data_IF_078250088851
#
_entry.id   IF_078250088851
#
_cell.length_a   1.000
_cell.length_b   1.000
_cell.length_c   1.000
_cell.angle_alpha   90.00
_cell.angle_beta   90.00
_cell.angle_gamma   90.00
#
_symmetry.space_group_name_H-M   'P 1'
#
loop_
_entity.id
_entity.type
_entity.pdbx_description
1 polymer ?
#
# COMPACT_ATOMS: atom_id res chain seq x y z
N UNK A 1 6.23 16.75 6.06
CA UNK A 1 7.15 16.84 4.79
C UNK A 1 6.71 18.89 4.89
N UNK A 2 7.66 19.56 5.14
CA UNK A 2 7.65 21.19 5.95
C UNK A 2 8.68 21.51 4.58
N UNK A 3 7.85 22.54 4.02
CA UNK A 3 8.80 23.06 2.55
C UNK A 3 8.97 24.11 2.95
N UNK A 4 10.39 24.63 3.00
CA UNK A 4 10.83 25.89 3.10
C UNK A 4 11.42 26.43 2.17
N UNK A 5 10.22 27.57 2.27
CA UNK A 5 10.35 28.70 1.34
C UNK A 5 11.03 30.22 1.80
N UNK A 6 12.46 30.17 0.89
CA UNK A 6 13.35 31.05 1.45
C UNK A 6 13.11 31.69 0.13
N UNK A 7 12.47 32.97 0.57
CA UNK A 7 12.44 34.64 -0.02
C UNK A 7 13.62 35.00 -0.58
N UNK A 8 13.86 35.36 -1.62
CA UNK A 8 14.84 35.88 -2.27
C UNK A 8 14.40 37.25 -2.44
N UNK A 9 14.70 38.26 -1.50
CA UNK A 9 14.71 39.70 -1.77
C UNK A 9 15.45 40.65 -2.82
N UNK A 10 15.13 40.85 -3.78
CA UNK A 10 16.11 41.71 -5.17
C UNK A 10 15.65 42.87 -5.24
N UNK A 11 16.48 43.45 -4.04
CA UNK A 11 16.46 45.28 -3.79
C UNK A 11 17.24 45.45 -5.12
N UNK A 12 16.69 46.22 -6.48
CA UNK A 12 17.87 46.81 -7.46
C UNK A 12 17.23 48.42 -7.02
N UNK A 13 18.26 49.20 -6.79
CA UNK A 13 17.85 51.01 -6.60
C UNK A 13 18.56 51.20 -7.88
N UNK A 14 18.65 51.54 -8.66
CA UNK A 14 18.84 52.53 -10.01
C UNK A 14 18.61 53.81 -9.54
N UNK A 15 20.43 54.37 -9.28
CA UNK A 15 20.20 56.12 -9.03
C UNK A 15 21.20 56.51 -9.77
N UNK A 16 20.82 56.82 -10.90
CA UNK A 16 21.14 58.05 -11.66
C UNK A 16 21.58 59.08 -11.18
N UNK A 17 22.89 59.51 -11.25
CA UNK A 17 23.93 60.60 -10.94
C UNK A 17 25.04 60.76 -10.88
N UNK A 18 25.33 61.34 -12.26
CA UNK A 18 26.64 62.00 -13.04
C UNK A 18 27.23 63.32 -12.02
N UNK A 19 28.18 62.67 -11.60
CA UNK A 19 28.44 63.90 -11.22
C UNK A 19 30.44 64.06 -11.14
N UNK A 20 30.48 64.93 -12.51
CA UNK A 20 32.80 64.50 -12.33
C UNK A 20 32.42 65.64 -11.54
N UNK A 21 33.50 65.12 -10.63
CA UNK A 21 34.16 65.59 -9.12
C UNK A 21 35.64 65.38 -9.93
N UNK A 22 36.10 66.72 -9.72
CA UNK A 22 37.48 67.16 -10.11
C UNK A 22 38.21 66.71 -9.08
N UNK A 23 38.85 66.15 -8.50
CA UNK A 23 39.56 65.62 -7.71
C UNK A 23 40.94 64.42 -8.35
N UNK A 24 41.38 64.49 -9.24
CA UNK A 24 42.19 63.65 -10.12
C UNK A 24 43.75 63.85 -9.91
N UNK A 25 44.05 64.55 -9.27
CA UNK A 25 45.44 65.32 -9.44
C UNK A 25 46.24 64.97 -8.00
N UNK A 26 46.31 65.06 -6.37
CA UNK A 26 46.89 64.57 -5.66
C UNK A 26 47.06 63.07 -5.31
N UNK A 27 46.90 62.04 -6.58
CA UNK A 27 46.95 60.94 -5.64
C UNK A 27 48.25 60.13 -6.75
N UNK A 28 49.14 60.78 -6.69
CA UNK A 28 50.22 59.77 -8.11
C UNK A 28 51.21 60.13 -6.76
N UNK A 29 51.50 61.01 -6.10
CA UNK A 29 52.94 61.09 -5.32
C UNK A 29 52.92 59.69 -4.19
N UNK A 30 51.64 59.20 -3.39
CA UNK A 30 51.50 58.21 -2.62
C UNK A 30 52.09 57.08 -2.59
N UNK A 31 51.96 56.09 -4.59
CA UNK A 31 52.01 55.08 -5.13
C UNK A 31 53.54 54.64 -4.66
N UNK A 32 54.20 55.39 -5.30
CA UNK A 32 55.47 55.24 -5.80
C UNK A 32 56.59 55.12 -4.15
N UNK A 33 55.87 55.25 -3.11
CA UNK A 33 56.35 54.71 -1.66
C UNK A 33 56.24 53.31 -0.54
N UNK A 34 54.90 52.97 -1.66
CA UNK A 34 55.15 51.65 -1.21
C UNK A 34 55.41 50.49 -1.88
N UNK A 35 56.34 50.29 -2.69
CA UNK A 35 57.10 49.28 -3.18
C UNK A 35 58.08 48.95 -1.61
N UNK A 36 57.93 48.95 -0.90
CA UNK A 36 58.72 48.27 0.08
C UNK A 36 58.49 46.84 -0.06
N UNK A 37 59.47 46.10 -0.35
CA UNK A 37 60.32 44.93 -0.53
C UNK A 37 58.99 43.91 0.77
N UNK A 38 58.26 43.70 0.25
CA UNK A 38 57.37 42.75 1.22
C UNK A 38 57.99 41.61 1.10
N UNK A 39 59.85 41.69 1.71
CA UNK A 39 60.46 40.07 1.62
C UNK A 39 59.18 39.41 3.11
N UNK A 40 58.47 38.42 2.28
CA UNK A 40 57.57 37.42 2.70
C UNK A 40 58.23 37.23 4.15
N UNK A 41 57.93 37.21 5.67
CA UNK A 41 58.78 37.37 6.41
C UNK A 41 59.12 35.59 6.45
N UNK A 42 59.97 34.46 6.56
CA UNK A 42 60.19 33.42 6.60
C UNK A 42 58.85 32.56 7.53
N UNK A 43 58.79 33.56 8.47
CA UNK A 43 57.79 32.89 9.60
C UNK A 43 56.45 32.46 8.71
N UNK A 44 56.10 33.38 7.22
CA UNK A 44 54.37 33.20 6.50
C UNK A 44 55.04 32.24 5.62
N UNK A 45 56.08 31.91 5.37
CA UNK A 45 56.25 30.88 4.21
C UNK A 45 56.11 29.51 4.75
N UNK A 46 56.85 29.43 6.02
CA UNK A 46 56.99 28.12 6.93
C UNK A 46 55.25 27.58 7.31
N UNK A 47 54.58 28.71 7.82
CA UNK A 47 52.78 28.64 7.93
C UNK A 47 51.95 28.20 6.77
N UNK A 48 52.51 28.71 5.90
CA UNK A 48 51.98 28.23 4.20
C UNK A 48 52.27 27.18 3.98
N UNK A 49 53.40 26.49 4.58
CA UNK A 49 53.99 25.11 3.62
C UNK A 49 53.03 24.05 5.27
N UNK A 50 53.30 24.57 6.07
CA UNK A 50 52.13 23.89 7.26
C UNK A 50 51.24 23.49 6.86
N UNK A 51 50.13 24.45 6.74
CA UNK A 51 48.94 24.85 6.08
C UNK A 51 48.63 23.97 4.55
N UNK A 52 49.31 23.88 3.65
CA UNK A 52 49.12 22.90 2.75
C UNK A 52 49.55 22.08 3.10
N UNK A 53 50.57 21.41 3.41
CA UNK A 53 50.49 19.87 4.04
C UNK A 53 49.67 19.22 4.78
N UNK A 54 49.12 19.99 5.55
CA UNK A 54 47.72 19.56 6.67
C UNK A 54 46.72 19.63 5.68
N UNK A 55 46.46 20.11 4.62
CA UNK A 55 45.46 19.88 3.84
C UNK A 55 45.69 18.84 2.61
N UNK A 56 46.80 19.01 2.49
CA UNK A 56 47.28 17.99 1.59
C UNK A 56 47.42 16.07 2.63
N UNK A 57 47.74 16.24 3.58
CA UNK A 57 47.71 15.26 4.25
C UNK A 57 45.79 14.83 4.81
N UNK A 58 44.80 15.78 4.98
CA UNK A 58 43.68 15.52 4.76
C UNK A 58 43.17 15.06 3.85
N UNK A 59 43.62 15.59 2.52
CA UNK A 59 42.93 15.14 1.13
C UNK A 59 43.56 13.53 1.14
N UNK A 60 45.18 13.18 1.34
CA UNK A 60 45.32 11.89 1.08
C UNK A 60 44.54 11.17 2.22
N UNK A 61 44.06 11.46 3.79
CA UNK A 61 43.81 10.64 4.79
C UNK A 61 42.10 10.46 3.78
N UNK A 62 41.37 11.18 3.60
CA UNK A 62 40.29 11.28 2.90
C UNK A 62 39.74 10.20 1.57
N UNK A 63 41.11 9.87 0.69
CA UNK A 63 41.30 9.40 -0.64
C UNK A 63 41.41 7.78 0.07
N UNK A 64 42.30 7.70 1.45
CA UNK A 64 42.35 6.61 1.82
C UNK A 64 41.20 5.89 2.35
N UNK A 65 40.67 6.84 2.96
CA UNK A 65 39.25 6.00 3.59
C UNK A 65 38.18 5.84 2.57
N UNK A 66 38.11 6.41 1.67
CA UNK A 66 37.07 6.17 0.19
C UNK A 66 37.65 5.05 -0.50
N UNK A 67 39.24 4.48 -0.44
CA UNK A 67 39.38 3.43 -1.19
C UNK A 67 39.23 2.32 -0.26
N UNK A 68 39.38 2.42 1.25
CA UNK A 68 39.03 1.52 2.20
C UNK A 68 36.91 1.16 1.78
N UNK A 69 36.66 2.38 1.96
CA UNK A 69 34.97 2.17 1.82
C UNK A 69 34.65 1.21 0.91
N UNK A 70 35.22 1.38 -0.71
CA UNK A 70 35.19 0.81 -2.17
C UNK A 70 35.70 -0.61 -2.03
N UNK A 71 37.00 -1.09 -1.49
CA UNK A 71 37.36 -2.27 -0.88
C UNK A 71 36.47 -3.30 -0.33
N UNK A 72 35.68 -2.16 1.06
CA UNK A 72 34.81 -2.90 1.67
C UNK A 72 33.51 -2.98 0.83
N UNK A 73 33.05 -2.32 0.54
CA UNK A 73 32.12 -2.94 -0.42
C UNK A 73 32.11 -3.61 -1.76
N UNK A 74 33.17 -4.35 -1.92
CA UNK A 74 33.80 -5.04 -2.96
C UNK A 74 33.97 -6.24 -1.99
N UNK A 75 34.44 -6.18 -0.74
CA UNK A 75 34.57 -7.87 -0.24
C UNK A 75 33.22 -7.87 0.25
N UNK A 76 32.57 -7.40 0.56
CA UNK A 76 30.71 -7.48 0.88
C UNK A 76 30.31 -8.44 -0.57
N UNK A 77 30.21 -7.56 -1.61
CA UNK A 77 29.67 -8.29 -2.68
C UNK A 77 30.29 -9.62 -3.46
N UNK A 78 31.76 -9.25 -3.45
CA UNK A 78 32.39 -10.46 -4.30
C UNK A 78 33.00 -11.74 -3.18
N UNK A 79 32.05 -11.80 -2.19
CA UNK A 79 33.28 -12.79 -1.05
C UNK A 79 31.97 -13.95 -1.28
N UNK A 80 32.38 -15.08 -0.91
CA UNK A 80 31.09 -16.26 -0.75
C UNK A 80 31.07 -15.99 0.68
N UNK A 81 31.61 -15.27 1.51
CA UNK A 81 30.86 -15.46 2.58
C UNK A 81 29.46 -14.48 3.53
N UNK A 82 29.43 -14.30 2.45
CA UNK A 82 27.78 -13.22 2.47
C UNK A 82 26.80 -14.07 1.20
N UNK A 83 27.00 -15.48 0.85
CA UNK A 83 26.44 -16.36 -0.49
C UNK A 83 25.51 -16.83 0.94
N UNK A 84 23.75 -16.41 0.63
CA UNK A 84 23.00 -17.24 0.59
C UNK A 84 22.81 -18.81 0.91
N UNK A 85 22.59 -19.42 2.08
CA UNK A 85 22.60 -21.00 2.39
C UNK A 85 21.06 -21.08 2.49
N UNK A 86 20.74 -22.40 1.87
CA UNK A 86 19.32 -22.63 1.29
C UNK A 86 19.07 -23.20 3.15
N UNK A 87 19.79 -23.46 3.95
CA UNK A 87 19.58 -23.81 5.72
C UNK A 87 19.15 -22.62 6.48
N UNK A 88 19.50 -21.65 5.24
CA UNK A 88 20.07 -20.28 6.31
C UNK A 88 18.69 -19.43 6.24
N UNK A 89 17.55 -19.88 5.42
CA UNK A 89 16.63 -18.98 4.89
C UNK A 89 15.38 -19.44 6.03
N UNK A 90 14.83 -18.20 7.11
CA UNK A 90 14.50 -18.53 7.85
C UNK A 90 12.79 -17.70 7.31
N UNK A 91 11.43 -17.93 7.40
CA UNK A 91 10.42 -18.07 6.94
C UNK A 91 9.83 -17.76 7.89
N UNK A 92 8.62 -16.54 8.19
CA UNK A 92 7.67 -16.20 9.14
C UNK A 92 6.75 -15.89 7.86
N UNK A 93 5.73 -16.48 8.34
CA UNK A 93 4.33 -16.52 7.55
C UNK A 93 3.24 -15.86 8.26
N UNK A 94 2.50 -15.05 7.92
CA UNK A 94 1.59 -14.66 8.76
C UNK A 94 0.24 -13.90 7.67
N UNK A 95 -0.98 -14.53 8.22
CA UNK A 95 -1.54 -15.79 9.02
C UNK A 95 -0.47 -16.90 8.96
N UNK A 96 0.14 -17.76 9.82
CA UNK A 96 0.57 -18.96 9.01
C UNK A 96 0.24 -19.70 8.20
N UNK A 97 -1.44 -20.55 9.18
CA UNK A 97 -2.14 -21.27 8.28
C UNK A 97 -2.76 -21.03 6.69
N UNK A 98 -2.65 -19.61 6.52
CA UNK A 98 -2.93 -19.26 4.92
C UNK A 98 -2.35 -19.76 3.87
N UNK A 99 -0.66 -19.90 4.31
CA UNK A 99 0.44 -20.10 3.34
C UNK A 99 0.21 -21.50 2.76
N UNK A 100 0.84 -22.24 1.65
CA UNK A 100 1.42 -23.38 2.18
C UNK A 100 3.20 -23.00 2.43
N UNK A 101 3.54 -23.30 3.35
CA UNK A 101 5.16 -23.51 3.62
C UNK A 101 6.06 -23.87 2.37
N UNK A 102 5.37 -24.92 2.18
CA UNK A 102 6.55 -25.81 1.68
C UNK A 102 6.56 -25.67 0.12
N UNK A 103 5.74 -24.92 -0.58
CA UNK A 103 5.55 -23.64 -1.69
C UNK A 103 6.29 -22.56 -1.64
N UNK A 104 6.25 -21.48 -0.36
CA UNK A 104 6.86 -20.40 -0.03
C UNK A 104 8.81 -21.19 -0.37
N UNK A 105 8.66 -22.03 0.67
CA UNK A 105 10.35 -22.28 0.60
C UNK A 105 10.62 -23.03 -0.50
N UNK A 106 10.13 -23.29 -1.14
CA UNK A 106 10.46 -24.22 -2.74
C UNK A 106 11.08 -22.62 -3.70
N UNK A 107 10.00 -21.65 -3.60
CA UNK A 107 10.20 -20.60 -4.61
C UNK A 107 11.01 -19.72 -4.18
N UNK A 108 11.54 -19.71 -2.79
CA UNK A 108 12.48 -19.04 -1.77
C UNK A 108 13.92 -19.73 -1.92
N UNK A 109 14.13 -21.08 -2.47
CA UNK A 109 15.36 -21.91 -2.65
C UNK A 109 15.95 -21.07 -4.17
N UNK A 110 15.15 -20.39 -5.47
CA UNK A 110 16.12 -20.24 -6.62
C UNK A 110 16.82 -18.32 -5.93
N UNK A 111 16.75 -18.40 -4.46
CA UNK A 111 17.34 -17.26 -4.41
C UNK A 111 19.26 -17.59 -3.84
N UNK A 112 18.78 -18.67 -3.56
CA UNK A 112 20.34 -19.97 -2.07
C UNK A 112 21.34 -19.47 -3.78
N UNK A 113 22.49 -19.29 -3.33
CA UNK A 113 23.59 -19.03 -3.77
C UNK A 113 24.31 -17.61 -4.40
N UNK A 114 23.17 -16.97 -4.01
CA UNK A 114 23.14 -15.37 -4.79
C UNK A 114 23.85 -14.80 -3.01
N UNK A 115 24.37 -13.26 -3.05
CA UNK A 115 24.77 -12.55 -2.32
C UNK A 115 23.34 -11.91 -1.58
N UNK A 116 23.58 -12.32 0.05
CA UNK A 116 22.29 -11.51 0.73
C UNK A 116 21.86 -10.45 0.61
N UNK A 117 23.36 -9.09 0.15
CA UNK A 117 22.74 -7.79 -0.14
C UNK A 117 22.51 -7.68 -1.73
N UNK A 118 22.65 -8.61 -2.19
CA UNK A 118 21.84 -8.38 -3.98
C UNK A 118 20.55 -8.59 -3.89
N UNK A 119 20.18 -9.45 -3.49
CA UNK A 119 18.67 -9.88 -3.04
C UNK A 119 17.36 -8.31 -2.72
N UNK A 120 17.05 -8.26 -3.50
CA UNK A 120 15.97 -7.19 -2.79
C UNK A 120 14.78 -7.81 -2.66
N UNK A 121 14.10 -6.91 -1.73
CA UNK A 121 12.72 -7.36 -0.95
C UNK A 121 11.36 -7.27 -2.24
N UNK A 122 11.62 -6.42 -3.16
CA UNK A 122 10.90 -6.55 -4.57
C UNK A 122 11.14 -7.73 -5.42
N UNK A 123 12.51 -8.35 -5.57
CA UNK A 123 12.74 -9.49 -6.06
C UNK A 123 12.00 -10.42 -5.35
N UNK A 124 12.39 -10.72 -4.82
CA UNK A 124 11.26 -11.69 -3.48
C UNK A 124 9.92 -11.59 -3.42
N UNK A 125 9.35 -10.46 -3.39
CA UNK A 125 7.83 -10.01 -3.55
C UNK A 125 7.66 -10.94 -4.84
N UNK A 126 7.93 -10.02 -6.06
CA UNK A 126 7.95 -10.93 -7.58
C UNK A 126 7.42 -12.31 -7.70
N UNK A 127 8.82 -13.19 -7.12
CA UNK A 127 8.98 -14.17 -7.17
C UNK A 127 8.00 -14.96 -6.13
N UNK A 128 7.48 -14.47 -5.67
CA UNK A 128 6.05 -14.90 -4.83
C UNK A 128 4.88 -15.02 -5.55
N UNK A 129 4.59 -13.43 -5.43
CA UNK A 129 3.70 -13.05 -6.28
C UNK A 129 3.17 -13.46 -7.34
N UNK A 130 3.81 -13.80 -7.94
CA UNK A 130 3.45 -14.38 -9.60
C UNK A 130 2.59 -15.91 -9.14
N UNK A 131 3.31 -16.74 -7.60
CA UNK A 131 2.56 -18.25 -7.75
C UNK A 131 1.47 -17.90 -6.75
N UNK A 132 1.78 -16.59 -5.61
CA UNK A 132 0.78 -16.72 -4.46
C UNK A 132 0.02 -15.12 -4.71
N UNK A 133 -1.07 -15.63 -5.22
CA UNK A 133 -1.67 -14.35 -5.13
C UNK A 133 -2.40 -13.65 -4.12
N UNK A 134 -2.08 -13.98 -2.96
CA UNK A 134 -2.77 -13.17 -1.79
C UNK A 134 -2.00 -12.52 -1.02
N UNK A 135 -1.00 -12.37 -1.50
CA UNK A 135 0.05 -11.56 -0.64
C UNK A 135 0.18 -10.30 -0.67
N UNK A 136 0.57 -9.88 0.29
CA UNK A 136 -0.37 -8.44 0.82
C UNK A 136 1.36 -7.85 0.80
N UNK A 137 2.45 -8.23 1.19
CA UNK A 137 3.83 -7.48 1.77
C UNK A 137 4.67 -8.73 2.13
N UNK A 138 6.09 -8.61 1.63
CA UNK A 138 7.02 -9.30 1.90
C UNK A 138 7.96 -8.30 2.40
N UNK A 139 8.82 -8.73 3.54
CA UNK A 139 9.46 -8.18 4.61
C UNK A 139 10.61 -9.08 4.66
N UNK A 140 12.03 -8.37 4.19
CA UNK A 140 13.22 -9.06 4.40
C UNK A 140 14.09 -8.42 5.56
N UNK A 141 14.91 -9.10 6.47
CA UNK A 141 15.60 -9.06 7.08
C UNK A 141 17.16 -9.79 7.00
N UNK A 142 18.10 -9.47 7.01
CA UNK A 142 19.43 -9.72 7.47
C UNK A 142 20.26 -11.30 8.36
N UNK A 143 20.17 -11.89 8.65
CA UNK A 143 20.74 -12.82 9.79
C UNK A 143 22.55 -12.89 9.13
N UNK A 144 23.48 -12.02 9.49
CA UNK A 144 24.51 -12.26 9.01
C UNK A 144 25.16 -13.62 9.48
N UNK A 145 26.28 -14.37 8.96
CA UNK A 145 26.82 -13.83 7.68
C UNK A 145 26.00 -14.04 6.24
N UNK A 146 25.31 -15.09 6.36
CA UNK A 146 24.97 -15.85 5.16
C UNK A 146 23.44 -16.19 5.03
N UNK A 147 22.51 -15.60 6.04
CA UNK A 147 21.44 -15.87 5.78
C UNK A 147 20.60 -14.78 5.75
N UNK A 148 19.21 -15.15 5.53
CA UNK A 148 17.83 -14.13 5.69
C UNK A 148 16.67 -14.71 6.25
N UNK A 149 15.55 -13.37 6.99
CA UNK A 149 14.89 -13.97 7.40
C UNK A 149 13.62 -13.16 6.61
N UNK A 150 12.67 -13.59 5.77
CA UNK A 150 11.58 -13.22 5.06
C UNK A 150 10.57 -13.39 5.68
N UNK A 151 9.58 -12.59 5.92
CA UNK A 151 8.17 -12.39 6.74
C UNK A 151 7.36 -12.02 6.03
N UNK A 152 6.66 -13.04 5.25
CA UNK A 152 5.44 -12.98 4.12
C UNK A 152 3.98 -12.60 4.62
N UNK A 153 3.30 -11.74 4.78
CA UNK A 153 1.69 -11.61 5.01
C UNK A 153 1.00 -11.55 3.38
N UNK A 154 -0.46 -12.23 4.17
CA UNK A 154 -1.29 -12.18 3.40
C UNK A 154 -1.50 -10.90 3.93
N UNK A 155 -3.15 -10.67 2.71
CA UNK A 155 -4.15 -9.56 2.97
C UNK A 155 -5.27 -10.07 4.16
N UNK A 156 -5.09 -9.31 5.03
CA UNK A 156 -6.65 -9.84 6.13
C UNK A 156 -7.64 -10.34 5.35
N UNK A 157 -8.37 -11.29 6.43
CA UNK A 157 -9.17 -12.19 5.66
C UNK A 157 -10.48 -10.90 6.09
N UNK A 158 -11.36 -10.70 5.43
CA UNK A 158 -12.61 -9.94 5.33
C UNK A 158 -14.11 -10.65 5.65
N UNK A 159 -14.18 -11.53 4.98
CA UNK A 159 -15.31 -12.37 5.15
C UNK A 159 -15.34 -14.22 5.09
N UNK A 160 -15.78 -14.69 5.92
CA UNK A 160 -16.42 -16.02 5.51
C UNK A 160 -17.14 -16.24 4.48
N UNK A 161 -16.56 -16.48 3.02
CA UNK A 161 -17.14 -16.85 1.76
C UNK A 161 -17.65 -18.37 1.44
N UNK A 162 -19.11 -18.54 1.20
CA UNK A 162 -19.79 -19.81 1.09
C UNK A 162 -20.17 -19.47 -0.52
N UNK A 163 -19.48 -20.86 -1.13
CA UNK A 163 -19.47 -20.73 -2.33
C UNK A 163 -20.44 -22.02 -2.71
N UNK A 164 -21.07 -22.33 -2.85
CA UNK A 164 -22.13 -23.50 -2.85
C UNK A 164 -21.87 -24.41 -1.60
N UNK A 165 -21.13 -25.70 -1.33
CA UNK A 165 -21.33 -26.14 0.08
C UNK A 165 -19.38 -25.27 -0.03
N UNK A 166 -18.42 -25.11 -0.14
CA UNK A 166 -17.13 -25.08 0.13
C UNK A 166 -17.05 -23.70 1.01
N UNK A 167 -16.50 -23.68 1.88
CA UNK A 167 -16.06 -22.71 2.38
C UNK A 167 -14.74 -21.99 1.93
N UNK A 168 -14.48 -20.76 2.23
CA UNK A 168 -12.92 -20.24 1.95
C UNK A 168 -13.39 -18.90 2.83
N UNK A 169 -11.89 -18.20 3.28
CA UNK A 169 -11.71 -16.61 3.90
C UNK A 169 -11.62 -15.99 2.29
N UNK A 170 -12.38 -14.88 2.34
CA UNK A 170 -12.65 -14.36 1.40
C UNK A 170 -11.31 -12.57 2.36
N UNK A 171 -10.00 -12.16 1.51
CA UNK A 171 -9.40 -10.86 1.55
C UNK A 171 -10.25 -10.03 1.27
N UNK A 172 -9.43 -8.82 1.76
CA UNK A 172 -10.03 -7.47 1.53
C UNK A 172 -9.54 -7.24 0.04
N UNK A 173 -8.65 -7.84 -0.54
CA UNK A 173 -8.69 -7.40 -1.98
C UNK A 173 -9.72 -8.33 -3.03
N UNK A 174 -10.69 -8.81 -2.45
CA UNK A 174 -11.35 -10.48 -3.03
C UNK A 174 -10.84 -11.82 -3.34
N UNK A 175 -9.29 -11.68 -2.83
CA UNK A 175 -9.08 -13.42 -3.40
C UNK A 175 -9.77 -14.43 -2.25
N UNK A 176 -9.55 -15.66 -3.03
CA UNK A 176 -10.77 -16.46 -2.15
C UNK A 176 -9.34 -17.57 -1.10
N UNK A 177 -8.83 -17.75 -0.09
CA UNK A 177 -8.18 -18.29 0.77
C UNK A 177 -8.79 -19.83 1.56
N UNK A 178 -8.22 -20.65 1.26
CA UNK A 178 -8.81 -22.13 2.10
C UNK A 178 -9.15 -21.25 3.33
N UNK A 179 -10.29 -22.35 3.90
CA UNK A 179 -10.70 -21.63 5.44
C UNK A 179 -10.36 -22.47 6.17
N UNK A 180 -10.14 -21.29 7.43
CA UNK A 180 -9.17 -21.59 8.81
C UNK A 180 -10.43 -21.64 9.71
N UNK A 181 -10.93 -22.70 10.70
CA UNK A 181 -12.08 -22.02 11.33
C UNK A 181 -11.67 -20.96 12.82
N UNK A 182 -10.55 -20.59 12.96
CA UNK A 182 -9.76 -19.89 14.20
C UNK A 182 -10.48 -18.43 13.85
N UNK A 183 -10.35 -18.56 12.49
CA UNK A 183 -10.62 -17.13 12.08
C UNK A 183 -11.74 -16.58 12.14
N UNK A 184 -12.16 -15.72 12.56
CA UNK A 184 -13.90 -15.01 13.15
C UNK A 184 -14.01 -13.74 12.24
N UNK A 185 -14.41 -13.82 11.05
CA UNK A 185 -15.36 -13.01 10.32
C UNK A 185 -16.52 -13.04 9.98
N UNK A 186 -17.52 -12.00 9.55
CA UNK A 186 -18.17 -12.17 9.07
C UNK A 186 -19.12 -12.91 7.83
N UNK A 187 -20.03 -13.90 7.83
CA UNK A 187 -20.17 -14.79 6.76
C UNK A 187 -20.96 -13.77 5.45
N UNK A 188 -20.33 -14.27 4.21
CA UNK A 188 -20.90 -13.88 3.09
C UNK A 188 -21.29 -15.00 1.92
N UNK A 189 -22.48 -15.23 1.52
CA UNK A 189 -22.88 -16.02 0.96
C UNK A 189 -22.75 -15.55 -0.62
N UNK A 190 -22.29 -16.38 -1.54
CA UNK A 190 -21.64 -15.88 -2.86
C UNK A 190 -22.11 -16.57 -3.60
N UNK A 191 -23.04 -16.14 -4.45
CA UNK A 191 -23.89 -17.00 -5.77
C UNK A 191 -23.60 -15.69 -6.83
N UNK A 192 -23.34 -16.80 -7.85
CA UNK A 192 -23.07 -16.68 -9.63
C UNK A 192 -22.18 -16.02 -9.78
N UNK A 193 -20.56 -17.16 -9.16
CA UNK A 193 -19.51 -16.71 -9.24
C UNK A 193 -18.81 -16.78 -10.28
N UNK A 194 -18.19 -16.25 -11.10
CA UNK A 194 -17.65 -16.37 -12.80
C UNK A 194 -16.63 -17.46 -12.12
N UNK A 195 -16.73 -17.90 -13.24
CA UNK A 195 -15.52 -19.16 -13.61
C UNK A 195 -14.47 -19.12 -14.71
N UNK A 196 -13.25 -18.80 -14.70
CA UNK A 196 -12.25 -18.96 -15.93
C UNK A 196 -12.69 -20.27 -16.46
N UNK A 197 -12.99 -19.83 -17.36
CA UNK A 197 -13.59 -21.61 -18.48
C UNK A 197 -12.08 -21.84 -19.06
N UNK A 198 -11.11 -21.32 -19.00
CA UNK A 198 -9.52 -21.76 -19.58
C UNK A 198 -8.65 -22.59 -18.02
N UNK A 199 -9.39 -21.78 -16.85
CA UNK A 199 -8.53 -22.91 -16.00
C UNK A 199 -9.06 -23.71 -14.89
N UNK A 200 -10.57 -23.18 -15.06
CA UNK A 200 -11.21 -24.26 -13.95
C UNK A 200 -11.43 -23.77 -12.70
N UNK A 201 -10.74 -22.50 -12.43
CA UNK A 201 -10.85 -21.85 -11.21
C UNK A 201 -11.60 -21.19 -10.89
N UNK A 202 -11.78 -20.81 -9.72
CA UNK A 202 -13.32 -19.91 -8.92
C UNK A 202 -12.26 -18.36 -9.50
N UNK A 203 -12.63 -17.65 -9.91
CA UNK A 203 -12.23 -16.11 -9.90
C UNK A 203 -12.44 -15.43 -8.80
N UNK A 204 -10.84 -15.02 -8.51
CA UNK A 204 -11.00 -13.62 -7.45
C UNK A 204 -12.26 -12.85 -7.45
N UNK A 205 -12.94 -12.06 -6.28
CA UNK A 205 -14.09 -11.50 -6.26
C UNK A 205 -13.20 -10.27 -7.07
N UNK A 206 -13.41 -8.78 -7.46
CA UNK A 206 -12.54 -7.88 -8.26
C UNK A 206 -12.76 -6.85 -7.20
N UNK A 207 -11.31 -6.31 -6.97
CA UNK A 207 -11.20 -5.15 -5.89
C UNK A 207 -12.16 -4.26 -6.03
N UNK A 208 -12.83 -3.59 -6.74
CA UNK A 208 -14.03 -2.95 -7.15
C UNK A 208 -15.29 -3.42 -6.41
N UNK A 209 -15.45 -3.98 -6.55
CA UNK A 209 -16.62 -4.97 -5.54
C UNK A 209 -16.93 -5.56 -4.51
N UNK A 210 -15.29 -5.62 -3.99
CA UNK A 210 -15.19 -5.95 -2.35
C UNK A 210 -15.56 -4.24 -1.88
N UNK A 211 -14.50 -3.27 -2.36
CA UNK A 211 -14.84 -2.07 -2.12
C UNK A 211 -16.19 -1.64 -1.72
N UNK A 212 -17.01 -1.87 -2.59
CA UNK A 212 -18.19 -1.20 -2.74
C UNK A 212 -18.97 -1.82 -1.88
N UNK A 213 -18.73 -3.26 -1.77
CA UNK A 213 -19.92 -4.48 -0.27
C UNK A 213 -18.69 -3.62 0.68
N UNK A 214 -17.99 -3.16 1.40
CA UNK A 214 -17.32 -2.76 2.36
C UNK A 214 -17.87 -0.96 2.62
N UNK A 215 -18.54 -0.46 1.61
CA UNK A 215 -18.66 1.16 1.66
C UNK A 215 -20.21 0.84 2.00
N UNK A 216 -20.89 0.39 1.41
CA UNK A 216 -21.76 -0.28 1.66
C UNK A 216 -22.51 -0.73 3.18
N UNK A 217 -21.41 -2.02 4.04
CA UNK A 217 -21.86 -2.21 5.22
C UNK A 217 -21.21 -1.14 5.84
N UNK A 218 -20.43 -0.32 5.86
CA UNK A 218 -20.04 0.76 6.84
C UNK A 218 -21.22 2.06 6.89
N UNK A 219 -21.72 2.21 5.55
CA UNK A 219 -22.65 2.95 5.92
C UNK A 219 -24.17 2.52 6.34
N UNK A 220 -24.29 1.26 6.18
CA UNK A 220 -25.21 0.20 6.80
C UNK A 220 -25.17 0.59 8.65
N UNK A 221 -23.55 0.51 9.09
CA UNK A 221 -23.74 0.62 10.43
C UNK A 221 -23.75 1.61 10.74
N UNK A 222 -23.46 3.16 10.06
CA UNK A 222 -23.36 4.48 10.41
C UNK A 222 -24.90 4.85 10.62
N UNK A 223 -25.84 4.22 9.60
CA UNK A 223 -26.89 4.97 9.14
C UNK A 223 -28.51 4.12 9.59
N UNK A 224 -28.18 2.68 9.61
CA UNK A 224 -29.26 1.83 10.13
C UNK A 224 -28.48 0.93 11.14
N UNK A 225 -27.99 1.13 12.39
CA UNK A 225 -27.48 0.24 13.54
C UNK A 225 -28.45 -0.58 13.96
N UNK A 226 -29.76 -0.22 14.09
CA UNK A 226 -30.81 -0.47 14.80
C UNK A 226 -31.52 -1.71 14.17
N UNK A 227 -31.14 -1.89 12.87
CA UNK A 227 -30.92 -2.85 12.04
C UNK A 227 -29.86 -3.78 11.98
N UNK A 228 -29.82 -5.10 13.25
CA UNK A 228 -28.72 -6.24 12.71
C UNK A 228 -28.86 -6.82 11.37
N UNK A 229 -27.32 -6.80 10.96
CA UNK A 229 -27.18 -7.68 9.60
C UNK A 229 -27.23 -9.69 9.88
N UNK A 230 -28.30 -9.84 9.86
CA UNK A 230 -28.57 -11.61 10.02
C UNK A 230 -28.01 -12.39 8.75
N UNK A 231 -27.75 -12.02 7.20
CA UNK A 231 -27.03 -12.14 6.59
C UNK A 231 -26.30 -11.78 5.10
N UNK A 232 -25.66 -11.81 4.98
CA UNK A 232 -25.47 -11.02 3.18
C UNK A 232 -25.03 -11.78 2.43
N UNK A 233 -25.56 -11.58 0.95
CA UNK A 233 -25.58 -12.64 0.08
C UNK A 233 -24.71 -11.67 -1.01
N UNK A 234 -23.85 -11.73 -1.99
CA UNK A 234 -22.84 -11.13 -2.98
C UNK A 234 -23.85 -11.68 -4.37
N UNK A 235 -24.16 -11.37 -5.36
CA UNK A 235 -24.62 -11.61 -6.58
C UNK A 235 -23.35 -11.27 -7.34
N UNK A 236 -22.37 -11.91 -7.81
CA UNK A 236 -21.07 -11.27 -8.37
C UNK A 236 -22.01 -10.83 -9.99
N UNK A 237 -22.52 -12.18 -10.71
CA UNK A 237 -22.39 -11.73 -11.83
C UNK A 237 -23.63 -10.58 -12.41
N UNK A 238 -24.70 -9.90 -11.23
CA UNK A 238 -25.41 -8.63 -11.19
C UNK A 238 -24.79 -7.50 -10.47
N UNK A 239 -24.16 -7.44 -10.23
CA UNK A 239 -23.23 -6.72 -9.43
C UNK A 239 -24.02 -6.26 -8.42
N UNK A 240 -25.20 -7.31 -6.94
CA UNK A 240 -25.61 -7.35 -5.73
C UNK A 240 -25.22 -7.69 -4.99
N UNK A 241 -25.14 -6.88 -3.90
CA UNK A 241 -25.73 -6.92 -2.55
C UNK A 241 -26.80 -7.05 -1.71
N UNK A 242 -27.36 -8.53 -1.19
CA UNK A 242 -28.56 -8.21 -0.15
C UNK A 242 -28.41 -8.08 1.21
N UNK A 243 -28.53 -7.40 1.75
CA UNK A 243 -28.60 -7.59 3.42
C UNK A 243 -29.80 -8.05 3.99
N UNK A 244 -29.91 -9.16 4.61
CA UNK A 244 -30.73 -9.71 5.63
C UNK A 244 -30.76 -8.94 6.47
N UNK A 245 -31.68 -8.08 7.06
CA UNK A 245 -31.95 -8.03 8.33
C UNK A 245 -33.42 -7.82 8.72
N UNK A 246 -33.81 -8.66 9.46
CA UNK A 246 -35.42 -8.97 10.62
C UNK A 246 -35.99 -10.40 9.28
N UNK A 247 -35.25 -10.83 9.02
CA UNK A 247 -35.86 -11.75 7.51
C UNK A 247 -36.06 -10.81 6.04
N UNK A 248 -35.96 -9.38 6.36
CA UNK A 248 -36.02 -8.80 5.11
C UNK A 248 -35.08 -8.38 3.93
N UNK A 249 -35.03 -8.92 3.35
CA UNK A 249 -34.34 -8.57 2.45
C UNK A 249 -34.01 -7.14 1.46
N UNK A 250 -32.46 -6.33 1.87
CA UNK A 250 -32.62 -5.06 1.11
C UNK A 250 -31.64 -5.37 -0.13
N UNK A 251 -32.05 -5.45 -1.35
CA UNK A 251 -31.41 -5.52 -2.38
C UNK A 251 -30.41 -3.60 -2.67
N UNK A 252 -28.97 -3.93 -3.14
CA UNK A 252 -28.96 -3.02 -3.46
C UNK A 252 -27.40 -3.31 -4.61
N UNK A 253 -27.81 -1.85 -5.67
CA UNK A 253 -26.60 -2.32 -6.48
C UNK A 253 -25.13 -1.81 -6.06
N UNK A 254 -23.98 -2.40 -6.50
CA UNK A 254 -22.96 -1.67 -5.79
C UNK A 254 -22.65 -0.80 -7.24
N UNK A 255 -23.13 -0.37 -7.90
CA UNK A 255 -22.54 0.68 -8.66
C UNK A 255 -23.22 2.23 -8.31
N UNK A 256 -24.24 2.02 -7.24
CA UNK A 256 -25.30 3.20 -6.91
C UNK A 256 -25.86 3.15 -5.10
N UNK A 257 -24.58 2.14 -4.62
CA UNK A 257 -25.22 2.18 -3.18
C UNK A 257 -25.24 3.52 -2.35
N UNK A 258 -24.53 4.52 -2.80
CA UNK A 258 -24.30 6.08 -2.63
C UNK A 258 -25.89 6.29 -1.86
N UNK A 259 -26.69 6.49 -2.99
CA UNK A 259 -28.36 6.89 -3.14
C UNK A 259 -29.13 6.04 -2.50
N UNK A 260 -29.03 4.55 -2.71
CA UNK A 260 -30.08 3.67 -2.22
C UNK A 260 -29.89 3.55 -0.49
N UNK A 261 -28.69 3.29 -0.15
CA UNK A 261 -28.73 3.30 1.35
C UNK A 261 -29.17 4.64 1.89
N UNK A 262 -29.04 5.92 1.08
CA UNK A 262 -29.67 7.24 1.79
C UNK A 262 -31.09 7.25 1.75
N UNK A 263 -31.69 6.52 0.73
CA UNK A 263 -33.35 6.33 0.14
C UNK A 263 -33.62 5.60 1.81
N UNK A 264 -33.14 4.14 1.48
CA UNK A 264 -33.05 3.52 2.54
C UNK A 264 -33.06 4.52 3.67
N UNK A 265 -32.24 4.99 4.60
CA UNK A 265 -32.91 5.42 5.76
C UNK A 265 -33.19 6.67 6.04
N UNK A 266 -34.07 7.23 4.53
CA UNK A 266 -34.58 8.14 4.56
C UNK A 266 -36.18 7.68 4.68
N UNK A 267 -36.45 6.52 4.34
CA UNK A 267 -38.22 5.95 4.37
C UNK A 267 -38.10 5.25 5.92
N UNK A 268 -37.11 4.75 6.44
CA UNK A 268 -36.75 4.47 7.85
C UNK A 268 -37.36 4.74 8.67
N UNK A 269 -36.31 6.49 8.72
CA UNK A 269 -36.75 7.39 9.64
C UNK A 269 -38.25 8.05 9.57
N UNK A 270 -38.39 8.33 8.39
CA UNK A 270 -40.07 8.79 7.66
C UNK A 270 -40.79 7.88 8.47
N UNK A 271 -40.86 6.55 8.42
CA UNK A 271 -41.83 6.18 8.82
C UNK A 271 -42.58 4.90 7.71
N UNK A 272 -42.06 5.47 6.59
CA UNK A 272 -42.79 5.33 5.31
C UNK A 272 -42.59 3.72 5.19
N UNK A 273 -41.37 2.59 5.62
CA UNK A 273 -41.08 1.51 5.63
C UNK A 273 -40.35 1.03 6.99
N UNK A 274 -41.58 0.12 7.38
CA UNK A 274 -40.92 -1.27 8.57
C UNK A 274 -40.58 -2.39 7.83
N UNK A 275 -39.11 -2.67 7.99
CA UNK A 275 -38.35 -3.46 7.43
C UNK A 275 -38.76 -4.77 7.97
N UNK A 276 -38.94 -4.93 9.06
CA UNK A 276 -39.87 -6.22 9.76
C UNK A 276 -41.12 -6.40 9.10
N UNK A 277 -42.02 -5.86 8.40
CA UNK A 277 -43.23 -5.98 7.80
C UNK A 277 -42.91 -6.49 5.96
N UNK A 278 -41.78 -6.25 5.89
CA UNK A 278 -41.65 -6.91 4.63
C UNK A 278 -40.76 -8.07 4.09
N UNK A 279 -40.80 -8.88 3.22
CA UNK A 279 -40.06 -10.03 2.72
C UNK A 279 -38.92 -9.14 1.97
N UNK A 280 -38.99 -8.22 1.11
CA UNK A 280 -38.04 -7.35 0.43
C UNK A 280 -38.08 -6.18 0.01
N UNK A 281 -37.24 -5.24 0.15
CA UNK A 281 -37.15 -4.13 -0.56
C UNK A 281 -35.90 -3.92 -1.49
N UNK A 282 -36.20 -3.82 -2.74
CA UNK A 282 -35.66 -3.66 -3.87
C UNK A 282 -35.60 -1.83 -4.47
N UNK A 283 -33.91 -1.83 -4.62
CA UNK A 283 -33.58 -0.17 -4.22
C UNK A 283 -32.75 -0.24 -5.44
N UNK A 284 -32.86 -1.51 -6.35
CA UNK A 284 -31.69 -1.14 -7.82
C UNK A 284 -32.11 -0.22 -9.09
N UNK A 285 -33.51 -0.08 -8.79
CA UNK A 285 -34.18 0.53 -9.84
C UNK A 285 -33.92 2.37 -9.47
N UNK A 286 -33.88 3.25 -10.41
CA UNK A 286 -33.33 4.34 -10.50
C UNK A 286 -34.84 5.02 -10.41
N UNK A 287 -35.40 5.91 -8.89
CA UNK A 287 -36.44 6.77 -9.24
C UNK A 287 -37.28 5.55 -8.39
N UNK A 288 -37.29 4.50 -8.46
CA UNK A 288 -38.48 3.28 -8.10
C UNK A 288 -38.04 2.76 -6.56
N UNK A 289 -38.76 2.44 -6.06
CA UNK A 289 -38.57 1.33 -4.90
C UNK A 289 -39.56 0.24 -5.13
N UNK A 290 -39.20 -0.77 -5.10
CA UNK A 290 -40.12 -1.82 -4.65
C UNK A 290 -40.02 -2.62 -3.83
N UNK A 291 -41.53 -2.52 -2.87
CA UNK A 291 -41.85 -3.35 -1.58
C UNK A 291 -42.34 -4.52 -1.75
N UNK A 292 -42.20 -5.90 -0.80
CA UNK A 292 -43.01 -6.74 -1.02
C UNK A 292 -43.74 -6.89 0.33
N UNK A 293 -45.03 -6.98 0.93
CA UNK A 293 -45.34 -6.67 2.35
C UNK A 293 -45.85 -8.00 2.62
N UNK A 294 -45.39 -8.47 3.59
CA UNK A 294 -45.16 -10.18 4.23
C UNK A 294 -46.64 -10.44 4.44
N UNK A 295 -47.44 -10.14 4.28
CA UNK A 295 -49.17 -9.96 4.11
C UNK A 295 -49.31 -10.40 2.26
N UNK A 296 -48.18 -10.47 1.21
CA UNK A 296 -48.78 -11.24 0.23
C UNK A 296 -47.62 -11.95 -0.11
N UNK A 297 -48.01 -13.55 -0.33
CA UNK A 297 -47.39 -14.50 -0.22
C UNK A 297 -46.76 -14.56 -2.07
N UNK A 298 -47.69 -14.24 -3.05
CA UNK A 298 -47.23 -14.04 -4.10
C UNK A 298 -45.79 -13.36 -4.85
N UNK A 299 -45.79 -11.97 -3.88
CA UNK A 299 -44.20 -11.43 -4.30
C UNK A 299 -43.35 -12.05 -3.60
N UNK A 300 -43.48 -13.06 -2.54
CA UNK A 300 -42.32 -13.70 -1.79
C UNK A 300 -41.85 -14.70 -3.00
N UNK A 301 -42.80 -15.25 -3.41
CA UNK A 301 -42.47 -16.76 -4.92
C UNK A 301 -41.60 -15.80 -6.01
N UNK A 302 -41.66 -14.82 -6.14
CA UNK A 302 -41.24 -14.59 -7.46
C UNK A 302 -39.68 -14.03 -6.81
N UNK A 303 -39.14 -13.65 -6.01
CA UNK A 303 -37.97 -13.33 -5.24
C UNK A 303 -37.35 -14.54 -4.91
N UNK A 304 -38.07 -15.97 -4.85
CA UNK A 304 -37.36 -17.29 -4.90
C UNK A 304 -36.67 -17.36 -6.04
N UNK A 305 -37.62 -17.40 -7.23
CA UNK A 305 -37.84 -18.07 -8.39
C UNK A 305 -36.89 -17.32 -9.62
N UNK A 306 -36.27 -15.77 -8.79
CA UNK A 306 -35.74 -14.75 -9.53
C UNK A 306 -34.20 -15.27 -8.96
N UNK A 307 -34.00 -15.78 -7.93
CA UNK A 307 -32.34 -16.31 -7.36
C UNK A 307 -32.36 -18.14 -7.28
N UNK A 308 -33.17 -18.93 -7.35
CA UNK A 308 -32.88 -20.05 -7.40
C UNK A 308 -32.93 -20.57 -8.72
N UNK A 309 -33.01 -19.56 -9.81
CA UNK A 309 -32.51 -20.11 -11.24
C UNK A 309 -31.06 -19.66 -11.76
#
# INVERSE_FOLDING_TARGET
MRLWNKKIKTKAKWDSGWSISTKVFHRQENTLKKIRTNKTPWTQVIKNIYTWFKNYLRTVWWLFLWGLAVLGFFVLFATPIFTLKPDKIKIVLRPEPVFDRGAVEWLLRDFAGKNIFSISTQDIFTALSENIRHIASVEKSLTLPDGIQVVVSSFPPSYRAYIGEERFLLTENGQLIPDIPEVEVPALQVFHLIQDPNIGKKTPILDQDMYGIRLILNSWKQKLSTFPIDELRFYEQEKELHIVTNKTHCIFSLERWKSEVAILEQLTTQGHVVLPRLHYIDLRIPKRIYTCPRSESACAQNLINIYNN
#
